data_IF_298064157368
#
_entry.id   IF_298064157368
#
_cell.length_a   1.000
_cell.length_b   1.000
_cell.length_c   1.000
_cell.angle_alpha   90.00
_cell.angle_beta   90.00
_cell.angle_gamma   90.00
#
_symmetry.space_group_name_H-M   'P 1'
#
loop_
_entity.id
_entity.type
_entity.pdbx_description
1 polymer ?
#
# COMPACT_ATOMS: atom_id res chain seq x y z
N UNK A 1 3.05 14.38 25.37
CA UNK A 1 3.15 14.46 24.24
C UNK A 1 3.10 12.98 22.99
N UNK A 2 4.01 11.93 23.99
CA UNK A 2 4.30 10.79 22.94
C UNK A 2 3.01 10.24 22.73
N UNK A 3 2.02 10.07 24.27
CA UNK A 3 0.79 8.87 24.17
C UNK A 3 -0.03 9.31 23.03
N UNK A 4 -0.08 10.47 22.36
CA UNK A 4 -1.44 10.72 21.24
C UNK A 4 -0.64 10.45 20.05
N UNK A 5 0.96 10.50 19.69
CA UNK A 5 1.69 9.88 18.36
C UNK A 5 0.87 8.39 18.50
N UNK A 6 1.24 7.71 19.66
CA UNK A 6 1.44 6.29 19.63
C UNK A 6 -0.15 5.91 19.33
N UNK A 7 -1.00 5.72 19.73
CA UNK A 7 -2.26 6.13 19.57
C UNK A 7 -2.81 6.15 18.00
N UNK A 8 -2.51 7.27 17.84
CA UNK A 8 -2.45 7.45 15.83
C UNK A 8 -1.82 6.77 15.11
N UNK A 9 -0.63 6.60 15.23
CA UNK A 9 -0.17 5.61 14.37
C UNK A 9 -0.57 4.04 14.62
N UNK A 10 -1.36 3.81 15.73
CA UNK A 10 -1.82 2.62 16.05
C UNK A 10 -3.35 2.15 15.05
N UNK A 11 -4.25 3.52 15.33
CA UNK A 11 -5.63 3.70 14.40
C UNK A 11 -5.11 3.68 13.06
N UNK A 12 -3.99 4.41 12.47
CA UNK A 12 -3.86 4.09 11.09
C UNK A 12 -3.56 2.38 10.59
N UNK A 13 -2.75 1.89 11.57
CA UNK A 13 -2.63 -0.15 11.19
C UNK A 13 -3.90 -0.65 11.06
N UNK A 14 -4.41 0.17 12.20
CA UNK A 14 -6.09 -0.55 11.82
C UNK A 14 -7.18 -0.06 10.62
N UNK A 15 -6.51 0.90 10.13
CA UNK A 15 -7.51 1.41 9.18
C UNK A 15 -7.19 0.16 7.52
N UNK A 16 -5.41 0.45 7.90
CA UNK A 16 -4.89 0.01 6.80
C UNK A 16 -5.08 -1.86 6.84
N UNK A 17 -5.07 -2.64 7.86
CA UNK A 17 -5.58 -3.79 7.69
C UNK A 17 -7.20 -3.79 7.52
N UNK A 18 -7.88 -3.32 7.92
CA UNK A 18 -10.06 -3.06 7.34
C UNK A 18 -9.37 -3.14 5.87
N UNK A 19 -9.02 -1.91 5.50
CA UNK A 19 -8.52 -2.15 3.80
C UNK A 19 -8.58 -3.67 3.21
N UNK A 20 -7.02 -3.86 3.97
CA UNK A 20 -6.96 -5.21 2.98
C UNK A 20 -7.44 -6.49 3.31
N UNK A 21 -8.66 -6.69 4.79
CA UNK A 21 -9.22 -7.33 4.76
C UNK A 21 -10.46 -7.22 3.72
N UNK A 22 -10.94 -5.72 3.72
CA UNK A 22 -12.26 -5.75 2.54
C UNK A 22 -12.10 -6.08 1.12
N UNK A 23 -10.40 -5.77 0.49
CA UNK A 23 -10.20 -6.57 -0.89
C UNK A 23 -9.86 -7.82 -1.02
N UNK A 24 -9.11 -8.15 -0.16
CA UNK A 24 -8.90 -9.83 -0.03
C UNK A 24 -10.11 -10.12 -0.13
N UNK A 25 -11.22 -10.06 1.21
CA UNK A 25 -12.48 -10.55 0.79
C UNK A 25 -13.56 -10.34 0.00
N UNK A 26 -13.44 -9.08 -0.72
CA UNK A 26 -14.04 -8.99 -2.10
C UNK A 26 -13.65 -9.86 -3.07
N UNK A 27 -12.07 -9.87 -3.84
CA UNK A 27 -11.43 -10.95 -4.48
C UNK A 27 -12.27 -12.33 -4.33
N UNK A 28 -11.90 -12.79 -2.73
CA UNK A 28 -12.11 -14.00 -2.96
C UNK A 28 -13.83 -14.84 -2.62
N UNK A 29 -14.66 -13.51 -2.45
CA UNK A 29 -15.77 -13.40 -2.68
C UNK A 29 -16.58 -13.46 -3.82
N UNK A 30 -15.62 -12.56 -5.06
CA UNK A 30 -15.95 -12.76 -6.30
C UNK A 30 -15.39 -13.04 -7.14
N UNK A 31 -14.23 -14.49 -6.66
CA UNK A 31 -13.88 -15.64 -7.28
C UNK A 31 -14.56 -16.72 -7.23
N UNK A 32 -15.03 -16.90 -6.08
CA UNK A 32 -15.92 -18.22 -5.20
C UNK A 32 -17.12 -18.55 -5.51
N UNK A 33 -17.61 -17.34 -5.72
CA UNK A 33 -19.39 -17.18 -5.78
C UNK A 33 -19.56 -16.39 -7.47
N UNK A 34 -20.34 -17.30 -8.04
CA UNK A 34 -21.00 -16.30 -9.53
C UNK A 34 -21.84 -16.01 -9.34
N UNK A 35 -21.85 -14.46 -8.56
CA UNK A 35 -22.67 -13.64 -8.22
C UNK A 35 -22.67 -12.96 -8.79
N UNK A 36 -24.42 -12.05 -9.33
CA UNK A 36 -24.74 -11.04 -9.73
C UNK A 36 -24.19 -9.41 -9.88
N UNK A 37 -23.98 -8.91 -10.78
CA UNK A 37 -23.26 -8.18 -11.03
C UNK A 37 -23.61 -6.87 -10.39
N UNK A 38 -24.44 -6.82 -9.52
CA UNK A 38 -25.25 -6.23 -8.94
C UNK A 38 -24.22 -5.91 -7.22
N UNK A 39 -24.09 -7.18 -6.42
CA UNK A 39 -23.68 -7.17 -5.56
C UNK A 39 -21.59 -7.02 -5.78
N UNK A 40 -21.43 -7.04 -6.93
CA UNK A 40 -19.79 -6.78 -7.46
C UNK A 40 -19.63 -5.60 -7.47
N UNK A 41 -20.72 -5.00 -8.00
CA UNK A 41 -20.54 -3.32 -7.93
C UNK A 41 -20.13 -2.66 -6.20
N UNK A 42 -21.68 -3.56 -5.75
CA UNK A 42 -21.47 -2.99 -3.59
C UNK A 42 -20.06 -3.45 -2.76
N UNK A 43 -19.58 -4.77 -3.49
CA UNK A 43 -18.26 -4.84 -2.78
C UNK A 43 -17.39 -4.14 -3.41
N UNK A 44 -16.97 -3.69 -4.67
CA UNK A 44 -16.01 -2.35 -5.05
C UNK A 44 -16.14 -1.40 -4.84
N UNK A 45 -17.48 -0.87 -4.32
CA UNK A 45 -17.92 0.22 -3.52
C UNK A 45 -17.32 0.19 -2.02
N UNK A 46 -17.83 -0.53 -1.58
CA UNK A 46 -17.67 -0.77 -0.05
C UNK A 46 -16.13 -0.66 0.20
N UNK A 47 -15.36 -1.36 -0.56
CA UNK A 47 -13.61 -1.45 -0.68
C UNK A 47 -12.95 -0.29 -1.13
N UNK A 48 -13.58 0.63 -1.97
CA UNK A 48 -13.43 1.98 -2.71
C UNK A 48 -13.01 2.78 -1.39
N UNK A 49 -14.74 2.69 -0.63
CA UNK A 49 -14.72 3.95 0.66
C UNK A 49 -13.93 3.14 1.54
N UNK A 50 -13.55 1.99 1.90
CA UNK A 50 -12.74 1.46 2.82
C UNK A 50 -11.26 1.97 2.71
N UNK A 51 -11.19 1.93 1.53
CA UNK A 51 -9.76 2.73 0.85
C UNK A 51 -9.19 4.16 1.14
N UNK A 52 -10.34 4.89 0.95
CA UNK A 52 -10.59 6.64 0.99
C UNK A 52 -10.79 6.95 2.25
N UNK A 53 -11.05 5.99 3.06
CA UNK A 53 -10.96 6.01 5.13
C UNK A 53 -9.69 6.05 5.59
N UNK A 54 -9.16 4.94 4.91
CA UNK A 54 -7.58 4.79 4.99
C UNK A 54 -6.46 6.04 4.38
N UNK A 55 -6.78 6.33 2.74
CA UNK A 55 -5.94 7.77 2.70
C UNK A 55 -6.06 8.83 3.58
N UNK A 56 -7.25 8.89 3.73
CA UNK A 56 -7.56 10.19 4.76
C UNK A 56 -7.32 10.18 5.99
N UNK A 57 -6.90 8.84 7.04
CA UNK A 57 -6.35 8.42 8.44
C UNK A 57 -5.33 8.58 7.47
N UNK A 58 -4.26 8.11 7.04
CA UNK A 58 -3.27 8.00 6.72
C UNK A 58 -2.50 9.24 6.22
N UNK A 59 -2.90 9.92 5.65
CA UNK A 59 -2.70 11.89 5.49
C UNK A 59 -2.33 12.67 6.42
N UNK A 60 -3.62 12.00 7.09
CA UNK A 60 -3.55 13.39 8.50
C UNK A 60 -2.61 12.43 9.21
N UNK A 61 -2.19 11.44 9.56
CA UNK A 61 -1.18 10.89 9.94
C UNK A 61 -0.08 11.69 10.32
N UNK A 62 0.42 11.83 8.63
CA UNK A 62 2.10 12.39 8.34
C UNK A 62 1.91 13.77 8.37
N UNK A 63 0.59 14.53 8.53
CA UNK A 63 0.73 15.82 9.25
C UNK A 63 0.70 16.04 10.62
N UNK A 64 0.96 14.91 11.65
CA UNK A 64 1.69 15.02 13.11
C UNK A 64 2.57 14.58 13.23
N UNK A 65 3.56 14.17 11.90
CA UNK A 65 4.57 13.16 12.06
C UNK A 65 5.85 14.27 12.28
N UNK A 66 6.98 13.70 12.82
CA UNK A 66 8.54 14.54 13.23
C UNK A 66 8.89 14.79 11.52
N UNK A 67 9.57 15.96 11.53
CA UNK A 67 10.56 16.23 10.20
C UNK A 67 10.98 14.82 9.55
N UNK A 68 11.84 14.04 10.86
CA UNK A 68 12.44 12.54 10.38
C UNK A 68 11.61 11.51 10.06
N UNK A 69 10.77 11.65 10.35
CA UNK A 69 9.19 10.86 9.92
C UNK A 69 8.72 10.73 8.70
N UNK A 70 8.99 11.82 8.92
CA UNK A 70 8.38 12.43 7.13
C UNK A 70 9.77 12.43 6.17
N UNK A 71 10.84 12.52 6.57
CA UNK A 71 11.01 11.98 5.27
C UNK A 71 11.35 10.58 4.89
N UNK A 72 11.48 9.70 6.09
CA UNK A 72 11.58 8.35 6.17
C UNK A 72 9.94 7.91 4.83
N UNK A 73 8.80 8.42 5.14
CA UNK A 73 8.16 8.21 4.48
C UNK A 73 8.04 8.31 3.15
N UNK A 74 8.62 10.27 2.77
CA UNK A 74 9.11 9.83 1.19
C UNK A 74 9.86 9.30 1.02
N UNK A 75 11.02 9.08 1.62
CA UNK A 75 12.17 8.05 0.80
C UNK A 75 11.74 6.70 0.59
N UNK A 76 10.57 6.80 1.51
CA UNK A 76 9.81 5.24 0.90
C UNK A 76 9.16 5.32 -0.39
N UNK A 77 8.24 5.94 0.00
CA UNK A 77 7.05 6.45 -1.43
C UNK A 77 7.78 6.50 -2.99
N UNK A 78 9.50 7.06 -2.46
CA UNK A 78 10.15 7.46 -3.68
C UNK A 78 10.18 5.78 -3.94
N UNK A 79 10.58 5.42 -3.41
CA UNK A 79 11.28 3.81 -3.85
C UNK A 79 10.47 3.24 -4.51
N UNK A 80 8.98 3.39 -3.80
CA UNK A 80 7.62 2.47 -3.87
C UNK A 80 7.39 3.03 -5.29
N UNK A 81 7.44 4.06 -5.63
CA UNK A 81 6.80 4.78 -6.90
C UNK A 81 8.04 4.40 -8.24
N UNK A 82 9.26 4.31 -7.78
CA UNK A 82 10.19 4.04 -8.91
C UNK A 82 10.19 2.56 -9.17
N UNK A 83 10.20 1.57 -8.30
CA UNK A 83 9.74 0.23 -8.12
C UNK A 83 8.22 -0.37 -9.39
N UNK A 84 7.62 0.64 -8.82
CA UNK A 84 6.38 0.39 -9.29
C UNK A 84 5.90 0.41 -10.88
N UNK A 85 6.77 1.86 -11.12
CA UNK A 85 7.17 2.17 -12.42
C UNK A 85 8.23 1.16 -13.20
N UNK A 86 8.60 0.30 -12.52
CA UNK A 86 10.17 -0.04 -13.16
C UNK A 86 9.06 -1.44 -13.51
N UNK A 87 8.08 -1.64 -12.70
CA UNK A 87 7.42 -3.31 -12.87
C UNK A 87 6.72 -2.71 -14.13
N UNK A 88 5.67 -1.51 -13.89
CA UNK A 88 5.04 -1.67 -15.57
C UNK A 88 5.85 -1.08 -16.45
N UNK A 89 6.80 -0.76 -16.59
CA UNK A 89 7.86 -0.87 -17.51
C UNK A 89 8.26 -2.01 -18.09
N UNK A 90 8.33 -2.78 -17.46
CA UNK A 90 8.88 -4.21 -17.72
C UNK A 90 7.94 -4.67 -17.85
N UNK A 91 7.19 -5.19 -17.26
CA UNK A 91 5.49 -5.60 -17.99
C UNK A 91 4.87 -5.01 -18.97
N UNK A 92 4.82 -3.80 -19.67
CA UNK A 92 4.51 -3.72 -20.58
C UNK A 92 5.50 -3.68 -22.24
N UNK A 93 6.32 -3.80 -21.84
CA UNK A 93 7.64 -3.98 -22.94
C UNK A 93 7.51 -5.50 -22.88
N UNK A 94 7.78 -6.45 -22.02
CA UNK A 94 7.46 -8.22 -22.14
C UNK A 94 6.37 -8.39 -23.31
N UNK A 95 5.09 -7.61 -22.72
CA UNK A 95 3.73 -8.12 -23.59
C UNK A 95 4.24 -7.84 -25.01
N UNK A 96 5.07 -7.23 -25.79
CA UNK A 96 5.53 -6.78 -27.23
C UNK A 96 5.90 -8.33 -27.84
N UNK A 97 6.55 -9.19 -26.58
CA UNK A 97 7.38 -9.76 -27.53
C UNK A 97 7.25 -11.48 -26.63
N UNK A 98 6.70 -11.31 -25.49
CA UNK A 98 6.24 -12.53 -24.91
C UNK A 98 4.57 -12.64 -24.08
N UNK A 99 3.77 -13.94 -24.54
CA UNK A 99 2.85 -13.67 -24.25
C UNK A 99 2.22 -13.88 -22.63
N UNK A 100 1.86 -13.25 -21.85
CA UNK A 100 2.22 -12.86 -20.78
C UNK A 100 0.67 -13.04 -20.09
N UNK A 101 0.14 -14.52 -19.16
CA UNK A 101 -0.38 -14.97 -18.59
C UNK A 101 -1.70 -13.84 -18.51
N UNK A 102 -2.34 -13.57 -18.86
CA UNK A 102 -3.12 -12.46 -17.53
C UNK A 102 -3.68 -13.02 -16.21
N UNK A 103 -3.90 -14.24 -16.22
CA UNK A 103 -4.43 -14.08 -14.51
C UNK A 103 -3.57 -13.97 -13.72
N UNK A 104 -2.00 -14.40 -13.98
CA UNK A 104 -1.07 -14.14 -13.04
C UNK A 104 -0.24 -12.34 -12.83
N UNK A 105 -0.51 -11.95 -13.88
CA UNK A 105 -0.46 -10.42 -14.34
C UNK A 105 -1.48 -9.55 -14.67
N UNK A 106 -2.81 -9.86 -13.58
CA UNK A 106 -4.09 -9.37 -13.41
C UNK A 106 -3.89 -7.93 -12.97
N UNK A 107 -4.40 -6.48 -12.95
CA UNK A 107 -4.28 -5.62 -11.53
C UNK A 107 -4.54 -6.03 -10.46
N UNK A 108 -5.41 -7.08 -10.07
CA UNK A 108 -5.61 -7.56 -8.87
C UNK A 108 -4.09 -8.02 -8.16
N UNK A 109 -3.31 -8.41 -8.55
CA UNK A 109 -2.03 -9.09 -8.49
C UNK A 109 -1.15 -7.58 -8.18
N UNK A 110 -0.99 -6.81 -9.18
CA UNK A 110 -0.07 -5.93 -9.93
C UNK A 110 -0.45 -5.02 -8.26
N UNK A 111 -1.62 -4.30 -8.19
CA UNK A 111 -2.16 -3.44 -6.96
C UNK A 111 -1.37 -4.45 -5.84
N UNK A 112 -1.63 -5.42 -4.80
CA UNK A 112 -0.96 -5.44 -3.88
C UNK A 112 0.88 -4.96 -4.21
N UNK A 113 1.45 -5.15 -4.61
CA UNK A 113 3.34 -5.51 -4.82
C UNK A 113 3.68 -3.89 -4.43
N UNK A 114 2.58 -2.93 -5.25
CA UNK A 114 3.12 -1.50 -4.94
C UNK A 114 3.13 -1.26 -3.57
N UNK A 115 2.40 -1.87 -2.65
CA UNK A 115 2.17 -1.46 -1.38
C UNK A 115 3.49 -2.63 -0.63
N UNK A 116 4.12 -3.76 -1.35
CA UNK A 116 5.32 -4.16 -1.23
C UNK A 116 6.20 -3.30 -0.89
N UNK A 117 6.68 -2.55 -2.07
CA UNK A 117 6.98 -1.84 -2.73
C UNK A 117 7.82 -0.63 -1.50
N UNK A 118 6.52 -0.16 -1.53
CA UNK A 118 6.71 0.78 0.64
C UNK A 118 6.70 0.03 1.41
N UNK A 119 6.99 -1.06 1.59
CA UNK A 119 7.43 -1.38 3.12
C UNK A 119 9.06 -2.07 2.95
N UNK A 120 9.60 -2.36 1.38
CA UNK A 120 10.50 -2.17 1.30
C UNK A 120 11.59 -1.33 1.54
N UNK A 121 11.04 -0.34 1.10
CA UNK A 121 11.26 1.27 0.57
C UNK A 121 11.52 1.72 2.31
N UNK A 122 10.08 1.58 3.34
CA UNK A 122 10.08 1.42 4.91
C UNK A 122 10.97 1.36 5.48
N UNK A 123 11.36 -0.20 5.33
CA UNK A 123 12.60 -0.85 5.87
C UNK A 123 13.77 -0.16 5.86
N UNK A 124 14.32 0.15 4.29
CA UNK A 124 15.35 0.41 3.82
C UNK A 124 15.82 1.84 4.42
N UNK A 125 15.09 2.78 4.57
CA UNK A 125 14.79 4.21 5.01
C UNK A 125 14.98 3.91 6.38
N UNK A 126 14.13 3.42 7.00
CA UNK A 126 14.26 3.39 8.93
C UNK A 126 15.42 2.64 8.90
N UNK A 127 16.63 1.79 8.50
CA UNK A 127 17.61 1.46 8.98
C UNK A 127 18.66 2.53 8.59
N UNK A 128 18.23 3.37 7.91
CA UNK A 128 19.37 4.37 7.40
C UNK A 128 19.42 5.56 8.46
N UNK A 129 18.29 5.77 9.08
CA UNK A 129 18.14 7.09 10.21
C UNK A 129 18.40 6.42 11.69
N UNK A 130 18.01 5.00 11.71
CA UNK A 130 18.47 4.27 12.88
C UNK A 130 20.09 4.27 13.13
N UNK A 131 20.61 4.28 11.96
CA UNK A 131 22.24 3.82 12.05
C UNK A 131 23.09 5.61 12.25
N UNK A 132 22.22 6.23 11.23
CA UNK A 132 22.80 7.73 11.85
C UNK A 132 22.46 8.18 13.47
N UNK A 133 21.39 8.09 13.99
CA UNK A 133 21.49 8.22 15.88
C UNK A 133 22.32 7.55 16.31
N UNK A 134 23.60 6.61 16.09
CA UNK A 134 23.96 5.45 17.19
C UNK A 134 25.44 6.24 16.61
N UNK A 135 25.72 6.78 15.47
CA UNK A 135 26.59 7.44 15.35
C UNK A 135 27.01 9.05 15.71
N UNK A 136 26.45 9.55 16.84
CA UNK A 136 25.81 10.94 16.93
C UNK A 136 26.02 11.25 18.54
N UNK A 137 26.07 9.67 19.55
CA UNK A 137 25.64 9.47 20.28
C UNK A 137 27.47 9.29 21.19
#
# INVERSE_FOLDING_TARGET
>A
MDLRRNHINQRVLVYAILWIASYTCSILTLKSFNLPVEVGLVLTFVTILAFSVFIYKYYRSIFFMDEVQIKIQMEAVIIAFSLGLMLLMTLGLLDLFITLNKEDWSYRHIVPLFATFYFIGLFMSKRKYLVDHEKHD
#
